data_IF_321519162027
#
_entry.id   IF_321519162027
#
_cell.length_a   1.000
_cell.length_b   1.000
_cell.length_c   1.000
_cell.angle_alpha   90.00
_cell.angle_beta   90.00
_cell.angle_gamma   90.00
#
_symmetry.space_group_name_H-M   'P 1'
#
loop_
_entity.id
_entity.type
_entity.pdbx_description
1 polymer ?
#
# COMPACT_ATOMS: atom_id res chain seq x y z
N UNK A 1 -13.72 -17.49 6.36
CA UNK A 1 -14.08 -17.33 4.60
C UNK A 1 -12.78 -17.07 4.46
N UNK A 2 -11.76 -17.30 3.13
CA UNK A 2 -10.61 -16.97 2.59
C UNK A 2 -10.99 -15.24 2.52
N UNK A 3 -9.73 -14.39 2.16
CA UNK A 3 -9.72 -13.09 1.36
C UNK A 3 -9.94 -13.53 0.31
N UNK A 4 -9.69 -14.52 -0.75
CA UNK A 4 -9.90 -14.67 -1.73
C UNK A 4 -11.27 -14.32 -2.03
N UNK A 5 -12.17 -15.49 -0.85
CA UNK A 5 -13.31 -15.38 -1.30
C UNK A 5 -14.28 -14.42 -1.59
N UNK A 6 -14.22 -13.05 -0.89
CA UNK A 6 -14.29 -12.00 -0.63
C UNK A 6 -13.97 -10.93 -1.89
N UNK A 7 -12.84 -11.42 -2.08
CA UNK A 7 -12.43 -10.52 -3.80
C UNK A 7 -13.22 -10.88 -4.87
N UNK A 8 -13.19 -12.39 -4.89
CA UNK A 8 -14.43 -12.94 -5.90
C UNK A 8 -15.66 -12.68 -5.81
N UNK A 9 -16.14 -12.71 -4.89
CA UNK A 9 -17.99 -12.74 -4.54
C UNK A 9 -18.05 -11.17 -4.71
N UNK A 10 -17.51 -10.25 -4.15
CA UNK A 10 -17.74 -8.78 -3.98
C UNK A 10 -17.16 -8.12 -5.65
N UNK A 11 -16.59 -8.79 -6.57
CA UNK A 11 -16.03 -8.50 -7.57
C UNK A 11 -15.12 -7.14 -7.58
N UNK A 12 -14.07 -7.19 -6.93
CA UNK A 12 -13.53 -5.99 -5.91
C UNK A 12 -12.80 -6.18 -7.04
N UNK A 13 -12.32 -4.41 -7.63
CA UNK A 13 -10.71 -4.55 -8.47
C UNK A 13 -9.68 -4.76 -7.89
N UNK A 14 -9.59 -4.37 -6.24
CA UNK A 14 -8.33 -4.68 -5.09
C UNK A 14 -8.61 -4.61 -4.08
N UNK A 15 -7.99 -5.51 -3.51
CA UNK A 15 -8.03 -5.75 -2.02
C UNK A 15 -6.60 -5.97 -1.63
N UNK A 16 -6.67 -4.90 -0.09
CA UNK A 16 -5.23 -4.55 0.51
C UNK A 16 -5.58 -5.28 1.74
N UNK A 17 -4.10 -6.39 1.65
CA UNK A 17 -4.24 -7.55 3.05
C UNK A 17 -3.50 -6.00 3.65
N UNK A 18 -4.05 -5.91 5.11
CA UNK A 18 -3.53 -5.37 6.05
C UNK A 18 -2.40 -6.26 6.66
N UNK A 19 -1.00 -5.81 7.39
CA UNK A 19 -0.07 -6.11 8.05
C UNK A 19 0.27 -5.30 8.70
N UNK A 20 0.33 -6.46 10.30
CA UNK A 20 1.06 -5.21 11.50
C UNK A 20 2.79 -4.80 11.28
N UNK A 21 2.74 -4.01 11.93
CA UNK A 21 4.35 -3.59 12.12
C UNK A 21 4.60 -3.91 13.60
N UNK A 22 5.73 -4.19 13.89
CA UNK A 22 6.03 -4.39 15.21
C UNK A 22 6.10 -3.17 16.12
N UNK A 23 6.64 -1.79 15.45
CA UNK A 23 6.16 -0.49 16.30
C UNK A 23 5.63 0.59 15.54
N UNK A 24 4.61 0.58 15.67
CA UNK A 24 3.73 1.84 15.49
C UNK A 24 2.71 2.26 15.69
N UNK A 25 2.65 2.85 16.83
CA UNK A 25 1.72 3.96 17.55
C UNK A 25 1.04 4.96 16.65
N UNK A 26 1.39 5.43 15.61
CA UNK A 26 1.64 6.66 15.06
C UNK A 26 0.61 5.83 13.30
N UNK A 27 1.06 5.14 12.90
CA UNK A 27 0.55 4.83 11.65
C UNK A 27 -0.85 4.47 11.52
N UNK A 28 -2.02 4.33 12.94
CA UNK A 28 -3.33 3.88 12.42
C UNK A 28 -4.01 5.38 12.05
N UNK A 29 -3.67 6.73 12.21
CA UNK A 29 -3.87 7.81 12.13
C UNK A 29 -4.44 7.76 10.69
N UNK A 30 -3.61 7.74 9.55
CA UNK A 30 -3.69 8.13 8.31
C UNK A 30 -4.02 7.03 7.14
N UNK A 31 -4.41 5.74 7.68
CA UNK A 31 -4.53 4.49 7.30
C UNK A 31 -3.53 4.33 6.55
N UNK A 32 -1.68 5.08 6.80
CA UNK A 32 -0.36 4.11 6.64
C UNK A 32 -0.69 3.00 6.54
N UNK A 33 -0.78 2.10 7.59
CA UNK A 33 -0.58 0.63 7.20
C UNK A 33 -1.34 0.17 5.84
N UNK A 34 -2.69 0.47 4.95
CA UNK A 34 -3.01 0.23 4.02
C UNK A 34 -2.42 0.86 2.86
N UNK A 35 -1.90 1.80 3.19
CA UNK A 35 -1.57 2.66 1.84
C UNK A 35 0.06 2.03 1.73
N UNK A 36 0.76 1.76 2.54
CA UNK A 36 2.50 0.86 2.45
C UNK A 36 2.18 -0.55 2.89
N UNK A 37 1.12 -1.40 3.01
CA UNK A 37 0.79 -3.01 3.08
C UNK A 37 1.88 -3.72 2.40
N UNK A 38 2.53 -2.96 0.48
CA UNK A 38 2.80 -4.23 -0.29
C UNK A 38 2.05 -5.35 -0.52
N UNK A 39 1.25 -5.52 -0.02
CA UNK A 39 0.45 -7.08 0.01
C UNK A 39 -1.24 -6.58 -0.11
N UNK A 40 -1.41 -7.31 -1.22
CA UNK A 40 -2.12 -7.13 -1.99
C UNK A 40 -3.00 -7.94 -2.92
N UNK A 41 -4.21 -8.15 -3.66
CA UNK A 41 -4.68 -8.96 -4.62
C UNK A 41 -5.39 -7.96 -5.10
N UNK A 42 -5.12 -7.85 -6.72
CA UNK A 42 -5.71 -7.07 -7.94
C UNK A 42 -5.68 -7.67 -9.05
N UNK A 43 -6.73 -7.50 -9.81
CA UNK A 43 -7.09 -8.01 -11.20
C UNK A 43 -6.14 -7.54 -12.40
N UNK A 44 -5.57 -8.66 -13.07
CA UNK A 44 -4.48 -8.65 -14.05
C UNK A 44 -4.73 -7.41 -15.14
N UNK A 45 -6.20 -6.90 -15.50
CA UNK A 45 -5.64 -5.68 -15.81
C UNK A 45 -5.56 -4.64 -15.54
N UNK A 46 -5.21 -4.42 -14.02
CA UNK A 46 -5.06 -3.18 -13.79
C UNK A 46 -3.70 -3.29 -13.46
N UNK A 47 -2.79 -4.46 -13.19
CA UNK A 47 -1.37 -4.57 -13.19
C UNK A 47 -0.76 -3.90 -14.70
N UNK A 48 -1.52 -4.76 -15.62
CA UNK A 48 -0.85 -4.31 -17.00
C UNK A 48 -0.59 -2.95 -17.58
N UNK A 49 -1.78 -2.49 -16.59
CA UNK A 49 -1.58 -0.55 -16.87
C UNK A 49 -0.26 -0.11 -16.42
N UNK A 50 -0.11 -0.24 -15.53
CA UNK A 50 0.77 0.26 -14.64
C UNK A 50 2.42 0.05 -14.41
N UNK A 51 2.50 -1.48 -14.50
CA UNK A 51 3.89 -2.17 -14.32
C UNK A 51 4.78 -1.47 -15.17
N UNK A 52 4.55 -1.49 -16.88
CA UNK A 52 5.79 -1.13 -17.52
C UNK A 52 6.57 0.53 -16.86
N UNK A 53 5.24 1.40 -16.19
CA UNK A 53 5.87 2.63 -15.81
C UNK A 53 6.53 2.68 -14.51
N UNK A 54 6.34 1.81 -13.60
CA UNK A 54 7.03 1.87 -12.01
C UNK A 54 8.04 0.49 -12.02
N UNK A 55 9.15 0.73 -11.11
CA UNK A 55 10.07 -0.01 -10.68
C UNK A 55 9.83 -0.31 -9.04
N UNK A 56 10.09 -1.31 -8.38
CA UNK A 56 9.79 -1.63 -7.19
C UNK A 56 9.09 -0.54 -6.35
N UNK A 57 9.43 -0.02 -5.43
CA UNK A 57 8.33 0.79 -4.74
C UNK A 57 7.41 1.37 -5.18
N UNK A 58 7.58 2.02 -6.40
CA UNK A 58 6.58 2.90 -7.20
C UNK A 58 5.34 2.06 -7.55
N UNK A 59 5.47 1.57 -7.56
CA UNK A 59 4.30 0.09 -8.07
C UNK A 59 2.86 0.11 -6.91
N UNK A 60 3.39 0.67 -5.70
CA UNK A 60 2.67 0.90 -4.75
C UNK A 60 1.68 2.37 -4.93
N UNK A 61 2.98 3.59 -5.23
CA UNK A 61 1.99 4.72 -5.20
C UNK A 61 1.33 4.86 -6.36
N UNK A 62 1.90 4.12 -7.50
CA UNK A 62 1.16 4.07 -9.26
C UNK A 62 -0.37 3.38 -8.95
N UNK A 63 -0.38 2.35 -8.01
CA UNK A 63 -1.36 1.24 -7.41
C UNK A 63 -2.60 2.10 -6.99
N UNK A 64 -2.02 3.15 -5.86
CA UNK A 64 -3.14 4.11 -5.59
C UNK A 64 -3.16 4.97 -6.05
N UNK A 65 -2.26 6.34 -6.87
CA UNK A 65 -2.90 7.04 -7.64
C UNK A 65 -3.92 6.81 -8.49
N UNK A 66 -3.59 5.73 -9.11
CA UNK A 66 -4.59 5.60 -10.36
C UNK A 66 -5.67 5.09 -9.75
N UNK A 67 -6.21 4.03 -8.43
CA UNK A 67 -7.28 3.84 -7.79
C UNK A 67 -8.39 5.31 -7.30
N UNK A 68 -7.10 6.11 -6.87
CA UNK A 68 -7.57 7.57 -6.28
C UNK A 68 -8.22 8.46 -6.96
N UNK A 69 -7.68 7.92 -8.37
CA UNK A 69 -8.10 8.89 -9.76
C UNK A 69 -9.37 8.67 -10.14
N UNK A 70 -9.72 7.26 -10.20
CA UNK A 70 -10.79 6.90 -10.59
C UNK A 70 -11.97 6.71 -9.36
N UNK A 71 -11.55 7.62 -8.16
CA UNK A 71 -12.10 7.71 -7.20
C UNK A 71 -12.93 6.40 -6.50
N UNK A 72 -12.28 5.42 -6.39
CA UNK A 72 -12.93 4.33 -6.15
C UNK A 72 -12.86 3.94 -4.37
N UNK A 73 -13.44 2.92 -4.27
CA UNK A 73 -13.67 2.80 -2.86
C UNK A 73 -12.44 1.57 -2.57
N UNK A 74 -11.53 1.98 -1.95
CA UNK A 74 -9.91 0.99 -1.83
C UNK A 74 -10.61 -0.32 -0.63
N UNK A 75 -11.06 -1.39 -0.28
CA UNK A 75 -11.21 -2.71 0.52
C UNK A 75 -10.03 -3.20 1.29
N UNK A 76 -9.79 -3.50 2.47
CA UNK A 76 -8.97 -3.58 3.01
C UNK A 76 -9.20 -4.99 4.24
N UNK A 77 -8.59 -5.83 4.65
CA UNK A 77 -8.95 -6.63 5.57
C UNK A 77 -8.00 -7.03 6.49
N UNK A 78 -7.51 -7.35 7.74
CA UNK A 78 -6.59 -7.91 8.56
C UNK A 78 -6.39 -8.57 8.51
N UNK A 79 -5.10 -9.15 8.14
CA UNK A 79 -4.68 -10.27 8.27
C UNK A 79 -2.92 -10.52 9.62
N UNK A 80 -2.91 -11.64 10.00
CA UNK A 80 -1.94 -12.02 11.09
C UNK A 80 -0.77 -11.99 10.85
N UNK A 81 -0.38 -11.50 9.44
CA UNK A 81 0.84 -11.35 9.14
C UNK A 81 1.65 -9.56 10.10
N UNK A 82 2.69 -10.25 10.40
CA UNK A 82 3.63 -8.83 10.83
C UNK A 82 4.81 -9.02 10.04
N UNK A 83 4.85 -7.56 9.90
CA UNK A 83 6.45 -7.20 9.03
C UNK A 83 7.22 -6.47 10.09
N UNK A 84 8.06 -7.16 10.00
CA UNK A 84 9.34 -6.52 11.10
C UNK A 84 10.03 -5.69 10.74
N UNK A 85 9.95 -4.66 11.27
CA UNK A 85 10.50 -2.85 10.39
C UNK A 85 11.74 -3.50 10.13
N UNK A 86 12.13 -1.97 8.70
CA UNK A 86 13.45 -2.67 8.26
C UNK A 86 14.55 -1.92 8.60
N UNK A 87 14.17 -1.30 10.03
CA UNK A 87 15.23 -0.96 11.08
C UNK A 87 15.83 -2.83 12.11
N UNK A 88 14.86 -3.08 12.11
CA UNK A 88 15.38 -4.92 13.22
C UNK A 88 15.68 -5.68 11.71
N UNK A 89 15.14 -5.63 10.50
CA UNK A 89 15.79 -6.13 9.42
C UNK A 89 17.22 -6.07 8.68
N UNK A 90 18.04 -4.96 8.66
CA UNK A 90 18.83 -4.57 8.15
C UNK A 90 19.89 -4.11 9.01
N UNK A 91 19.34 -3.98 10.40
CA UNK A 91 20.25 -3.17 11.27
C UNK A 91 19.86 -1.27 10.94
N UNK A 92 20.41 -0.52 12.01
CA UNK A 92 19.55 0.74 12.25
C UNK A 92 19.77 1.63 10.99
N UNK A 93 21.38 1.62 10.45
CA UNK A 93 21.77 2.61 9.02
C UNK A 93 21.38 2.27 7.96
N UNK A 94 21.01 0.57 7.94
CA UNK A 94 21.09 0.29 6.50
C UNK A 94 19.57 0.35 6.63
N UNK A 95 18.36 0.05 7.31
CA UNK A 95 17.12 0.17 7.01
C UNK A 95 16.46 1.90 6.89
N UNK A 96 17.58 2.79 7.53
CA UNK A 96 17.07 4.16 7.47
C UNK A 96 17.57 4.60 5.89
N UNK A 97 18.68 4.03 5.60
CA UNK A 97 18.91 4.62 4.22
C UNK A 97 18.59 3.99 3.20
N UNK A 98 17.31 2.16 3.30
CA UNK A 98 16.79 1.89 2.53
C UNK A 98 15.20 2.73 2.71
N UNK A 99 15.19 3.59 3.67
CA UNK A 99 13.38 4.54 4.06
C UNK A 99 13.91 5.59 3.73
N UNK A 100 14.95 6.54 3.46
CA UNK A 100 15.00 7.17 2.65
C UNK A 100 15.41 7.08 1.42
N UNK A 101 15.42 6.28 0.96
CA UNK A 101 16.26 5.78 -1.02
C UNK A 101 14.60 5.07 -1.50
N UNK A 102 13.54 4.50 -0.72
CA UNK A 102 12.06 4.36 -0.91
C UNK A 102 11.31 5.48 -0.96
N UNK A 103 11.39 6.56 0.02
CA UNK A 103 10.86 7.89 0.06
C UNK A 103 11.00 8.35 -0.84
N UNK A 104 12.14 8.95 -1.70
CA UNK A 104 12.68 9.38 -2.85
C UNK A 104 12.22 9.25 -3.61
N UNK A 105 12.32 7.65 -3.90
CA UNK A 105 11.91 7.05 -5.43
C UNK A 105 10.38 7.40 -5.67
N UNK A 106 9.78 7.51 -4.53
CA UNK A 106 8.27 7.21 -4.77
C UNK A 106 8.21 8.72 -4.85
N UNK A 107 8.78 10.06 -4.11
CA UNK A 107 8.93 11.11 -4.28
C UNK A 107 8.74 11.79 -5.81
N UNK A 108 10.69 11.43 -6.75
CA UNK A 108 10.35 11.10 -7.69
C UNK A 108 9.59 10.94 -8.62
N UNK A 109 9.07 9.88 -8.36
CA UNK A 109 8.00 9.42 -9.77
C UNK A 109 6.42 9.51 -9.48
N UNK A 110 5.74 9.89 -8.76
CA UNK A 110 4.38 10.62 -7.80
C UNK A 110 4.45 11.98 -7.83
N UNK A 111 5.62 12.54 -7.52
CA UNK A 111 5.58 14.18 -7.09
C UNK A 111 5.10 14.03 -5.55
N UNK A 112 5.66 15.10 -4.62
CA UNK A 112 5.19 15.25 -3.08
C UNK A 112 4.21 15.57 -2.72
N UNK A 113 3.44 16.29 -3.78
CA UNK A 113 2.00 16.77 -3.33
C UNK A 113 1.30 15.48 -3.54
N UNK A 114 1.00 14.84 -4.67
CA UNK A 114 0.83 13.41 -4.63
C UNK A 114 0.57 12.41 -3.37
N UNK A 115 2.17 12.23 -3.41
CA UNK A 115 2.32 11.82 -2.18
C UNK A 115 1.55 11.89 -0.94
N UNK A 116 2.00 12.68 -0.85
CA UNK A 116 0.62 13.45 0.63
C UNK A 116 -0.57 13.44 0.47
N UNK A 117 -1.33 13.71 -0.43
CA UNK A 117 -2.31 13.16 -1.03
C UNK A 117 -3.08 12.00 -0.67
N UNK A 118 -1.95 10.90 -0.82
CA UNK A 118 -2.60 9.60 -0.81
C UNK A 118 -2.58 9.34 1.08
N UNK A 119 -2.26 9.82 1.44
CA UNK A 119 -1.90 10.06 2.77
C UNK A 119 -3.44 10.32 3.33
N UNK A 120 -3.84 11.06 3.03
CA UNK A 120 -4.94 12.44 3.03
C UNK A 120 -6.48 11.62 2.53
N UNK A 121 -6.08 10.36 1.78
CA UNK A 121 -7.04 9.76 1.45
C UNK A 121 -8.04 9.04 1.93
N UNK A 122 -9.65 9.14 2.23
CA UNK A 122 -10.44 8.11 3.30
C UNK A 122 -11.31 7.37 2.46
N UNK A 123 -11.37 6.92 1.47
CA UNK A 123 -12.09 6.07 0.72
C UNK A 123 -11.73 4.62 1.19
N UNK A 124 -11.05 4.29 2.10
CA UNK A 124 -10.50 3.13 3.03
C UNK A 124 -11.62 2.73 3.68
N UNK A 125 -11.71 1.29 3.42
CA UNK A 125 -12.93 0.36 3.79
C UNK A 125 -12.82 -0.61 4.57
N UNK A 126 -12.64 -1.23 5.66
CA UNK A 126 -12.41 -2.67 6.03
C UNK A 126 -13.66 -3.40 5.65
N UNK A 127 -13.47 -4.48 5.23
CA UNK A 127 -14.06 -5.59 5.15
C UNK A 127 -14.23 -6.23 6.71
N UNK A 128 -15.93 -7.01 6.93
CA UNK A 128 -16.04 -7.35 8.08
C UNK A 128 -15.66 -9.30 7.99
#
# INVERSE_FOLDING_TARGET
MRGIDFFLDLKLPMLVFRIYTTQAYWDGLLNKYVIFSGTRLLKKDFLERIIDRCEGYQLEAALNDYFMKQKSTLFWIDTSAINPNKLTKHGFRQGLMENIRMELSIIRFAGLIRHLGQLSYSKWKKLK
#
